data_IF_317350675412
#
_entry.id   IF_317350675412
#
_cell.length_a   1.000
_cell.length_b   1.000
_cell.length_c   1.000
_cell.angle_alpha   90.00
_cell.angle_beta   90.00
_cell.angle_gamma   90.00
#
_symmetry.space_group_name_H-M   'P 1'
#
loop_
_entity.id
_entity.type
_entity.pdbx_description
1 polymer ?
#
# COMPACT_ATOMS: atom_id res chain seq x y z
N UNK A 1 25.61 12.54 -10.76
CA UNK A 1 24.90 13.56 -11.02
C UNK A 1 23.90 13.56 -12.18
N UNK A 2 22.39 12.54 -11.55
CA UNK A 2 21.79 11.87 -12.61
C UNK A 2 20.82 12.91 -12.45
N UNK A 3 20.35 13.35 -13.14
CA UNK A 3 19.89 15.25 -13.50
C UNK A 3 17.84 14.51 -13.05
N UNK A 4 17.43 14.49 -11.91
CA UNK A 4 15.96 13.92 -11.99
C UNK A 4 15.14 14.32 -12.27
N UNK A 5 14.88 14.20 -13.86
CA UNK A 5 13.49 15.15 -14.44
C UNK A 5 12.73 15.50 -13.77
N UNK A 6 11.95 16.06 -12.96
CA UNK A 6 10.48 16.11 -12.84
C UNK A 6 9.53 15.68 -13.91
N UNK A 7 9.60 15.17 -14.99
CA UNK A 7 8.53 14.85 -15.87
C UNK A 7 8.95 13.02 -15.28
N UNK A 8 9.44 12.75 -14.67
CA UNK A 8 9.64 11.03 -14.34
C UNK A 8 8.32 10.98 -13.17
N UNK A 9 8.17 12.07 -12.50
CA UNK A 9 6.93 11.94 -11.32
C UNK A 9 5.52 11.69 -12.04
N UNK A 10 5.34 10.17 -12.22
CA UNK A 10 3.76 9.66 -11.99
C UNK A 10 3.35 9.65 -13.26
N UNK A 11 3.22 9.16 -14.23
CA UNK A 11 2.85 8.48 -15.32
C UNK A 11 2.86 7.13 -14.82
N UNK A 12 2.81 6.63 -13.48
CA UNK A 12 2.61 5.01 -13.24
C UNK A 12 1.12 4.35 -13.41
N UNK A 13 1.06 3.89 -15.03
CA UNK A 13 -0.90 3.46 -14.88
C UNK A 13 -1.14 2.73 -13.53
N UNK A 14 -2.34 2.88 -12.98
CA UNK A 14 -3.14 2.34 -11.87
C UNK A 14 -2.98 0.43 -12.56
N UNK A 15 -2.93 -0.27 -11.98
CA UNK A 15 -3.17 -1.43 -12.22
C UNK A 15 -4.29 -1.95 -11.09
N UNK A 16 -5.14 -2.46 -11.89
CA UNK A 16 -6.74 -2.77 -11.35
C UNK A 16 -6.81 -4.89 -11.01
N UNK A 17 -6.66 -4.70 -9.67
CA UNK A 17 -7.18 -6.15 -8.60
C UNK A 17 -8.02 -6.31 -8.30
N UNK A 18 -8.56 -7.67 -9.07
CA UNK A 18 -9.99 -7.95 -7.55
C UNK A 18 -9.51 -9.31 -7.38
N UNK A 19 -9.75 -8.92 -5.44
CA UNK A 19 -8.78 -9.81 -4.46
C UNK A 19 -10.14 -10.30 -3.80
N UNK A 20 -10.06 -11.33 -3.39
CA UNK A 20 -10.56 -12.32 -2.10
C UNK A 20 -10.23 -12.03 -1.08
N UNK A 21 -10.91 -11.90 0.16
CA UNK A 21 -10.48 -12.02 1.58
C UNK A 21 -11.34 -12.23 2.31
N UNK A 22 -11.31 -13.05 3.48
CA UNK A 22 -12.16 -13.51 4.48
C UNK A 22 -12.69 -12.33 5.20
N UNK A 23 -13.85 -12.74 5.44
CA UNK A 23 -15.07 -12.24 5.85
C UNK A 23 -14.28 -11.83 7.43
N UNK A 24 -13.73 -12.09 8.21
CA UNK A 24 -12.84 -11.96 9.08
C UNK A 24 -12.08 -10.59 8.78
N UNK A 25 -10.98 -10.86 7.68
CA UNK A 25 -10.26 -9.96 7.85
C UNK A 25 -11.04 -8.58 7.14
N UNK A 26 -12.57 -8.71 6.89
CA UNK A 26 -12.89 -7.14 5.96
C UNK A 26 -13.29 -6.43 7.45
N UNK A 27 -14.05 -7.75 8.49
CA UNK A 27 -14.01 -7.11 9.71
C UNK A 27 -13.58 -6.13 10.12
N UNK A 28 -12.10 -6.72 9.97
CA UNK A 28 -10.93 -6.19 11.38
C UNK A 28 -10.53 -5.16 10.41
N UNK A 29 -10.14 -5.18 9.18
CA UNK A 29 -9.89 -4.16 8.48
C UNK A 29 -11.00 -2.33 8.09
N UNK A 30 -12.07 -2.86 8.28
CA UNK A 30 -13.62 -2.06 8.74
C UNK A 30 -13.24 -1.09 10.11
N UNK A 31 -13.19 -1.88 11.24
CA UNK A 31 -12.75 -1.68 12.75
C UNK A 31 -11.52 -0.98 12.54
N UNK A 32 -10.61 -1.09 11.82
CA UNK A 32 -9.31 -0.53 12.26
C UNK A 32 -9.54 0.98 10.84
N UNK A 33 -9.74 1.00 10.05
CA UNK A 33 -10.34 2.18 9.47
C UNK A 33 -11.01 3.40 10.17
N UNK A 34 -12.10 2.81 11.03
CA UNK A 34 -12.58 3.25 12.26
C UNK A 34 -12.06 4.06 13.02
N UNK A 35 -10.84 3.22 13.81
CA UNK A 35 -10.28 3.61 14.77
C UNK A 35 -9.20 4.86 13.90
N UNK A 36 -8.59 4.12 13.35
CA UNK A 36 -7.55 5.20 12.56
C UNK A 36 -7.94 7.08 12.13
N UNK A 37 -9.39 7.00 12.24
CA UNK A 37 -10.05 7.75 11.73
C UNK A 37 -10.59 8.60 13.55
N UNK A 38 -10.21 8.28 13.83
CA UNK A 38 -10.56 8.35 15.50
C UNK A 38 -11.92 8.39 16.05
N UNK A 39 -12.49 7.28 15.42
CA UNK A 39 -13.80 6.44 15.40
C UNK A 39 -14.98 7.51 15.33
N UNK A 40 -14.63 8.33 14.35
CA UNK A 40 -15.59 8.94 13.10
C UNK A 40 -16.06 7.76 12.41
N UNK A 41 -17.07 7.39 11.91
CA UNK A 41 -17.39 6.70 10.80
C UNK A 41 -17.36 7.78 9.10
N UNK A 42 -17.50 8.98 9.68
CA UNK A 42 -17.81 9.94 8.28
C UNK A 42 -16.66 10.09 8.23
N UNK A 43 -15.69 9.89 6.94
CA UNK A 43 -14.06 10.45 6.51
C UNK A 43 -13.57 8.74 6.74
N UNK A 44 -13.81 7.90 7.14
CA UNK A 44 -13.40 6.48 7.79
C UNK A 44 -13.03 6.42 6.31
N UNK A 45 -11.52 5.68 5.61
CA UNK A 45 -11.04 5.07 4.69
C UNK A 45 -12.04 3.85 4.49
N UNK A 46 -12.32 3.78 2.66
CA UNK A 46 -13.02 2.30 2.65
C UNK A 46 -12.13 1.39 2.36
N UNK A 47 -12.07 -0.14 2.86
CA UNK A 47 -11.05 -1.05 2.66
C UNK A 47 -10.93 -1.63 1.15
N UNK A 48 -11.28 -1.01 0.36
CA UNK A 48 -10.45 -0.53 -0.75
C UNK A 48 -9.19 0.75 -0.91
N UNK A 49 -9.24 1.35 -0.32
CA UNK A 49 -8.39 2.49 -0.46
C UNK A 49 -7.98 2.08 0.54
N UNK A 50 -7.91 1.54 1.74
CA UNK A 50 -6.61 0.83 2.72
C UNK A 50 -5.97 0.10 2.10
N UNK A 51 -6.38 -0.83 1.56
CA UNK A 51 -5.35 -1.77 1.12
C UNK A 51 -4.11 -1.23 0.36
N UNK A 52 -4.17 -0.84 -0.46
CA UNK A 52 -2.65 -0.62 -1.17
C UNK A 52 -1.81 0.67 -0.48
N UNK A 53 -2.20 1.76 0.14
CA UNK A 53 -1.26 2.42 0.82
C UNK A 53 -0.78 1.83 2.31
N UNK A 54 -0.93 0.55 2.74
CA UNK A 54 -0.94 -0.59 3.57
C UNK A 54 -0.08 -1.65 2.84
N UNK A 55 -0.05 -2.01 1.75
CA UNK A 55 1.06 -2.77 1.14
C UNK A 55 2.23 -2.41 0.80
N UNK A 56 1.99 -0.57 0.68
CA UNK A 56 3.01 -0.09 -0.07
C UNK A 56 3.89 0.05 1.11
N UNK A 57 3.57 0.49 2.43
CA UNK A 57 3.93 0.55 3.57
C UNK A 57 4.75 -1.02 3.89
N UNK A 58 3.91 -1.60 3.55
CA UNK A 58 4.61 -3.23 3.93
C UNK A 58 5.45 -3.61 3.12
N UNK A 59 5.84 -3.43 2.17
CA UNK A 59 6.73 -3.62 0.88
C UNK A 59 8.26 -2.92 1.02
N UNK A 60 7.60 -1.01 1.83
CA UNK A 60 8.99 -0.46 1.78
C UNK A 60 9.45 -0.39 3.14
N UNK A 61 9.33 -1.49 4.37
CA UNK A 61 9.79 -1.29 5.21
C UNK A 61 10.34 -2.66 5.55
N UNK A 62 9.72 -3.90 4.94
CA UNK A 62 10.49 -4.98 4.53
C UNK A 62 11.84 -5.62 4.39
N UNK A 63 12.46 -4.99 5.57
CA UNK A 63 14.24 -5.41 5.62
C UNK A 63 14.57 -6.82 4.47
N UNK A 64 14.01 -7.86 4.38
CA UNK A 64 14.44 -9.58 3.98
C UNK A 64 14.12 -8.60 2.61
N UNK A 65 12.79 -8.11 2.11
CA UNK A 65 12.28 -7.79 1.10
C UNK A 65 13.58 -6.71 0.12
N UNK A 66 13.76 -5.79 1.10
CA UNK A 66 14.82 -4.74 0.56
C UNK A 66 16.54 -5.64 0.15
N UNK A 67 16.83 -6.10 0.95
CA UNK A 67 18.09 -7.16 0.69
C UNK A 67 18.04 -7.80 -0.48
N UNK A 68 16.67 -8.23 -0.86
CA UNK A 68 16.73 -9.84 -1.78
C UNK A 68 16.46 -8.90 -3.28
N UNK A 69 16.03 -8.18 -2.99
CA UNK A 69 15.81 -6.73 -4.49
C UNK A 69 16.77 -6.35 -4.83
N UNK A 70 17.78 -6.10 -3.81
CA UNK A 70 18.97 -5.37 -4.36
C UNK A 70 20.56 -6.28 -4.94
N UNK A 71 19.73 -7.88 -4.28
CA UNK A 71 20.60 -8.82 -5.12
C UNK A 71 20.17 -8.92 -6.67
N UNK A 72 18.93 -9.11 -6.47
CA UNK A 72 18.11 -9.37 -8.09
C UNK A 72 19.05 -8.41 -9.07
N UNK A 73 18.87 -7.19 -8.44
CA UNK A 73 18.98 -5.88 -9.46
C UNK A 73 20.37 -5.64 -9.67
N UNK A 74 21.57 -5.96 -9.27
CA UNK A 74 22.69 -6.03 -9.40
C UNK A 74 23.41 -7.38 -10.53
N UNK A 75 22.60 -8.65 -10.50
CA UNK A 75 22.69 -9.77 -11.30
C UNK A 75 21.95 -9.68 -12.66
#
# INVERSE_FOLDING_TARGET
MTRLKLADLADEKPVRLTLEISARLHRDLTAYALAVNGGDPKGAPTVERLIPPMLERFITTDRGFSKARKSIQTG
#
